data_IF_277217881546
#
_entry.id   IF_277217881546
#
_cell.length_a   1.000
_cell.length_b   1.000
_cell.length_c   1.000
_cell.angle_alpha   90.00
_cell.angle_beta   90.00
_cell.angle_gamma   90.00
#
_symmetry.space_group_name_H-M   'P 1'
#
loop_
_entity.id
_entity.type
_entity.pdbx_description
1 polymer ?
#
# COMPACT_ATOMS: atom_id res chain seq x y z
N UNK A 1 32.65 -8.11 -9.03
CA UNK A 1 31.57 -6.72 -8.57
C UNK A 1 30.66 -7.16 -10.18
N UNK A 2 29.51 -7.68 -9.96
CA UNK A 2 28.71 -7.36 -11.34
C UNK A 2 28.96 -5.88 -11.84
N UNK A 3 28.94 -5.21 -12.80
CA UNK A 3 28.31 -4.07 -13.14
C UNK A 3 26.87 -3.56 -12.67
N UNK A 4 26.96 -2.37 -12.42
CA UNK A 4 25.75 -2.03 -12.23
C UNK A 4 24.88 -2.05 -13.43
N UNK A 5 23.55 -2.50 -13.48
CA UNK A 5 23.19 -2.38 -15.32
C UNK A 5 22.43 -1.14 -15.53
N UNK A 6 22.97 -0.46 -16.16
CA UNK A 6 22.46 0.95 -16.37
C UNK A 6 21.08 0.48 -17.33
N UNK A 7 20.40 1.20 -17.14
CA UNK A 7 19.14 1.18 -17.50
C UNK A 7 18.88 1.92 -18.97
N UNK A 8 18.40 1.13 -20.51
CA UNK A 8 18.58 1.08 -21.56
C UNK A 8 17.34 2.59 -21.48
N UNK A 9 18.52 3.75 -22.45
CA UNK A 9 17.88 5.31 -22.47
C UNK A 9 16.42 4.53 -23.61
N UNK A 10 15.79 5.95 -23.46
CA UNK A 10 14.55 5.68 -24.66
C UNK A 10 14.59 6.25 -26.19
N UNK A 11 16.02 6.33 -26.10
CA UNK A 11 16.35 6.23 -27.79
C UNK A 11 17.31 4.78 -28.27
N UNK A 12 17.65 3.91 -27.37
CA UNK A 12 18.22 2.88 -27.19
C UNK A 12 17.11 1.89 -27.63
N UNK A 13 16.10 2.42 -26.50
CA UNK A 13 14.87 1.46 -26.79
C UNK A 13 14.13 1.32 -28.38
N UNK A 14 14.29 2.75 -28.92
CA UNK A 14 13.39 3.11 -29.66
C UNK A 14 13.84 2.21 -31.68
N UNK A 15 15.81 2.52 -30.57
CA UNK A 15 16.52 1.66 -31.97
C UNK A 15 16.15 0.45 -32.32
N UNK A 16 15.98 -0.31 -30.97
CA UNK A 16 15.62 -1.82 -31.06
C UNK A 16 14.40 -1.65 -31.40
N UNK A 17 13.19 -1.16 -31.06
CA UNK A 17 11.98 -1.31 -31.63
C UNK A 17 12.16 -0.95 -33.43
N UNK A 18 12.76 -0.24 -33.97
CA UNK A 18 12.99 0.04 -35.30
C UNK A 18 13.90 -1.12 -35.79
N UNK A 19 14.93 -2.06 -35.39
CA UNK A 19 15.81 -2.97 -35.36
C UNK A 19 14.72 -4.20 -35.45
N UNK A 20 14.06 -4.23 -34.96
CA UNK A 20 12.96 -5.63 -34.95
C UNK A 20 12.02 -5.17 -35.60
N UNK A 21 11.58 -4.38 -36.70
CA UNK A 21 11.07 -4.10 -37.72
C UNK A 21 9.52 -4.58 -37.22
N UNK A 22 8.97 -4.31 -36.37
CA UNK A 22 7.24 -4.89 -36.12
C UNK A 22 7.46 -7.02 -35.72
N UNK A 23 8.49 -7.11 -35.28
CA UNK A 23 8.81 -8.80 -35.03
C UNK A 23 9.29 -9.36 -36.63
N UNK A 24 9.74 -8.37 -37.78
CA UNK A 24 10.28 -9.40 -39.26
C UNK A 24 11.85 -9.77 -38.94
N UNK A 25 12.65 -9.29 -37.88
CA UNK A 25 13.57 -9.60 -37.34
C UNK A 25 13.97 -10.64 -35.98
N UNK A 26 12.76 -10.98 -35.68
CA UNK A 26 12.35 -11.78 -34.34
C UNK A 26 13.34 -13.03 -34.64
N UNK A 27 13.39 -13.52 -35.50
CA UNK A 27 14.34 -14.83 -35.40
C UNK A 27 15.87 -14.53 -35.35
N UNK A 28 16.24 -13.47 -35.29
CA UNK A 28 17.67 -12.87 -35.23
C UNK A 28 17.87 -12.36 -34.25
N UNK A 29 17.00 -12.19 -32.87
CA UNK A 29 17.20 -11.91 -31.59
C UNK A 29 17.45 -13.28 -30.52
N UNK A 30 18.83 -12.94 -30.00
CA UNK A 30 19.13 -14.06 -29.19
C UNK A 30 18.24 -14.26 -27.84
N UNK A 31 18.16 -15.52 -27.35
CA UNK A 31 16.88 -15.82 -26.64
C UNK A 31 16.90 -15.10 -25.29
N UNK A 32 17.79 -14.09 -24.86
CA UNK A 32 17.81 -13.38 -23.52
C UNK A 32 16.85 -12.34 -23.76
N UNK A 33 17.27 -11.53 -24.89
CA UNK A 33 16.19 -10.41 -25.77
C UNK A 33 14.85 -10.92 -25.97
N UNK A 34 14.84 -12.42 -26.56
CA UNK A 34 13.52 -12.50 -26.59
C UNK A 34 12.74 -13.05 -25.25
N UNK A 35 13.40 -13.53 -24.13
CA UNK A 35 12.66 -13.63 -23.19
C UNK A 35 12.39 -12.06 -22.39
N UNK A 36 13.25 -11.25 -22.17
CA UNK A 36 12.90 -9.93 -21.94
C UNK A 36 11.51 -9.47 -22.77
N UNK A 37 11.77 -9.79 -23.98
CA UNK A 37 10.45 -8.85 -24.85
C UNK A 37 9.33 -9.75 -24.02
N UNK A 38 9.24 -10.77 -24.35
CA UNK A 38 8.13 -12.11 -24.44
C UNK A 38 7.41 -11.34 -22.56
N UNK A 39 8.67 -11.00 -21.40
CA UNK A 39 7.94 -10.79 -20.48
C UNK A 39 7.12 -9.78 -20.36
N UNK A 40 7.02 -8.71 -21.19
CA UNK A 40 5.96 -7.56 -21.04
C UNK A 40 4.66 -8.01 -21.92
N UNK A 41 4.57 -9.01 -22.61
CA UNK A 41 3.72 -9.02 -23.88
C UNK A 41 2.52 -9.67 -22.85
N UNK A 42 1.13 -9.41 -23.22
CA UNK A 42 0.00 -9.55 -22.69
C UNK A 42 -0.02 -10.92 -22.96
N UNK A 43 -1.18 -11.91 -21.77
CA UNK A 43 -1.33 -13.11 -22.51
C UNK A 43 -1.51 -13.55 -23.65
N UNK A 44 -2.61 -12.89 -24.36
CA UNK A 44 -2.96 -13.19 -25.84
C UNK A 44 -1.80 -13.07 -26.90
N UNK A 45 -1.04 -11.95 -26.59
CA UNK A 45 0.19 -11.85 -27.39
C UNK A 45 0.96 -13.28 -26.94
N UNK A 46 1.32 -13.38 -26.13
CA UNK A 46 2.05 -14.49 -25.84
C UNK A 46 1.31 -15.80 -26.29
N UNK A 47 0.12 -15.91 -26.11
CA UNK A 47 -0.17 -17.25 -26.62
C UNK A 47 -0.04 -17.33 -28.68
N UNK A 48 -0.24 -16.38 -28.92
CA UNK A 48 0.10 -15.96 -30.65
C UNK A 48 1.26 -16.21 -30.90
N UNK A 49 2.21 -15.85 -30.13
CA UNK A 49 3.50 -16.25 -30.20
C UNK A 49 3.91 -17.72 -29.96
N UNK A 50 3.53 -17.87 -28.86
CA UNK A 50 3.41 -19.48 -28.52
C UNK A 50 3.31 -20.52 -29.87
N UNK A 51 2.08 -20.15 -30.28
CA UNK A 51 1.71 -20.96 -31.65
C UNK A 51 2.54 -20.63 -32.72
N UNK A 52 3.26 -19.74 -33.04
CA UNK A 52 4.20 -19.34 -34.33
C UNK A 52 5.30 -20.42 -34.59
N UNK A 53 6.06 -20.69 -33.36
CA UNK A 53 7.13 -22.09 -33.88
C UNK A 53 7.44 -22.48 -32.12
N UNK A 54 7.94 -23.64 -32.59
CA UNK A 54 8.57 -24.77 -31.46
C UNK A 54 9.33 -24.00 -30.56
N UNK A 55 10.05 -23.14 -31.34
CA UNK A 55 11.41 -22.95 -30.45
C UNK A 55 10.37 -21.36 -29.39
N UNK A 56 9.65 -20.40 -30.44
CA UNK A 56 8.89 -19.57 -29.89
C UNK A 56 7.98 -20.07 -28.46
N UNK A 57 7.45 -21.58 -28.48
CA UNK A 57 6.61 -21.87 -27.21
C UNK A 57 7.67 -21.83 -26.21
N UNK A 58 8.71 -22.84 -26.97
CA UNK A 58 9.61 -23.04 -25.47
C UNK A 58 10.42 -21.52 -24.53
N UNK A 59 10.20 -20.57 -25.96
CA UNK A 59 10.83 -18.96 -24.99
C UNK A 59 9.55 -18.85 -24.25
N UNK A 60 8.30 -19.14 -24.90
CA UNK A 60 7.22 -18.26 -23.95
C UNK A 60 7.08 -19.17 -22.59
N UNK A 61 7.05 -20.73 -22.37
CA UNK A 61 6.99 -21.20 -21.13
C UNK A 61 8.21 -21.25 -19.79
N UNK A 62 9.79 -21.00 -20.45
CA UNK A 62 10.60 -20.72 -19.93
C UNK A 62 10.89 -19.35 -19.46
N UNK A 63 9.67 -18.52 -20.30
CA UNK A 63 9.57 -16.48 -19.05
C UNK A 63 8.82 -16.73 -18.59
N UNK A 64 8.92 -16.00 -17.53
CA UNK A 64 7.96 -15.31 -16.51
C UNK A 64 7.31 -14.26 -16.93
N UNK A 65 5.35 -14.35 -16.62
CA UNK A 65 4.58 -13.15 -17.16
C UNK A 65 5.14 -12.52 -16.38
N UNK A 66 4.98 -10.92 -16.41
CA UNK A 66 5.46 -9.47 -16.06
C UNK A 66 3.99 -9.18 -15.37
N UNK A 67 3.16 -9.13 -14.41
CA UNK A 67 2.33 -8.31 -14.27
C UNK A 67 1.95 -7.56 -13.13
N UNK A 68 1.12 -6.17 -13.71
CA UNK A 68 1.54 -5.27 -13.19
C UNK A 68 0.58 -4.69 -11.84
N UNK A 69 -0.37 -5.96 -11.36
CA UNK A 69 -1.61 -6.28 -10.72
C UNK A 69 -2.33 -7.88 -10.95
N UNK A 70 -2.53 -8.30 -9.45
CA UNK A 70 -2.81 -9.01 -9.47
C UNK A 70 -4.47 -8.21 -9.26
N UNK A 71 -5.98 -8.48 -9.29
CA UNK A 71 -6.47 -8.36 -8.18
C UNK A 71 -8.46 -9.09 -8.20
N UNK A 72 -8.29 -9.70 -6.89
CA UNK A 72 -9.33 -11.01 -6.89
C UNK A 72 -10.84 -10.05 -6.05
N UNK A 73 -11.44 -10.37 -6.80
CA UNK A 73 -13.27 -9.37 -5.77
C UNK A 73 -14.22 -10.26 -6.02
N UNK A 74 -15.06 -10.89 -5.03
CA UNK A 74 -16.37 -11.39 -5.37
C UNK A 74 -17.36 -10.32 -5.78
N UNK A 75 -18.17 -10.51 -6.49
CA UNK A 75 -18.94 -9.79 -7.54
C UNK A 75 -20.42 -9.38 -6.52
N UNK A 76 -20.36 -9.77 -5.30
CA UNK A 76 -21.09 -9.48 -4.09
C UNK A 76 -21.15 -8.10 -4.35
N UNK A 77 -22.38 -7.34 -4.10
CA UNK A 77 -22.91 -5.93 -4.73
C UNK A 77 -22.34 -5.40 -3.72
N UNK A 78 -20.99 -4.64 -3.27
CA UNK A 78 -20.56 -3.76 -2.10
C UNK A 78 -21.32 -2.85 -2.69
N UNK A 79 -22.19 -2.58 -1.33
CA UNK A 79 -22.95 -1.25 -1.02
C UNK A 79 -22.12 -0.59 -0.66
N UNK A 80 -21.45 0.17 -1.61
CA UNK A 80 -20.65 1.39 -0.81
C UNK A 80 -21.45 2.36 0.33
N UNK A 81 -21.88 2.53 1.31
CA UNK A 81 -22.85 2.96 1.85
C UNK A 81 -21.60 4.00 2.08
N UNK A 82 -21.82 5.44 1.27
CA UNK A 82 -21.55 6.76 1.31
C UNK A 82 -22.52 6.92 3.28
N UNK A 83 -21.54 6.97 4.24
CA UNK A 83 -21.64 7.30 5.66
C UNK A 83 -21.33 8.59 5.42
N UNK A 84 -22.60 9.76 4.75
CA UNK A 84 -22.61 11.30 4.98
C UNK A 84 -23.43 10.96 6.72
N UNK A 85 -22.28 11.33 7.31
CA UNK A 85 -22.26 11.46 9.01
C UNK A 85 -22.05 12.77 9.13
N UNK A 86 -22.27 13.68 8.61
CA UNK A 86 -21.90 14.87 9.08
C UNK A 86 -20.43 15.74 9.06
N UNK A 87 -19.76 14.83 9.07
CA UNK A 87 -18.20 14.95 9.26
C UNK A 87 -17.21 14.86 8.12
N UNK A 88 -16.70 15.91 7.40
CA UNK A 88 -16.12 15.87 6.00
C UNK A 88 -14.98 15.12 6.22
N UNK A 89 -15.07 13.54 6.06
CA UNK A 89 -14.30 12.55 5.43
C UNK A 89 -14.32 13.00 3.83
N UNK A 90 -12.81 12.97 3.26
CA UNK A 90 -12.63 12.67 2.26
C UNK A 90 -12.34 10.81 2.28
N UNK A 91 -13.36 11.17 1.63
CA UNK A 91 -13.94 9.40 1.34
C UNK A 91 -12.95 9.19 -0.01
N UNK A 92 -12.36 8.29 0.09
CA UNK A 92 -11.56 7.44 -1.07
C UNK A 92 -13.20 6.59 -1.73
N UNK A 93 -13.75 7.12 -2.57
CA UNK A 93 -14.67 6.64 -3.19
C UNK A 93 -14.21 5.92 -4.45
N UNK A 94 -14.06 4.63 -4.05
CA UNK A 94 -13.59 3.62 -4.89
C UNK A 94 -15.25 2.48 -5.59
N UNK A 95 -15.84 3.98 -6.12
CA UNK A 95 -17.21 3.94 -7.27
C UNK A 95 -16.88 2.82 -8.63
N UNK A 96 -16.80 1.34 -7.81
CA UNK A 96 -17.20 0.72 -9.34
C UNK A 96 -18.44 0.58 -9.58
N UNK A 97 -19.10 0.96 -10.45
CA UNK A 97 -20.03 0.47 -11.38
C UNK A 97 -19.55 -0.70 -11.55
N UNK A 98 -19.80 -1.94 -12.22
CA UNK A 98 -19.77 -3.04 -12.80
C UNK A 98 -21.65 -2.96 -12.44
N UNK A 99 -22.02 -2.09 -13.83
CA UNK A 99 -23.29 -3.14 -14.58
C UNK A 99 -23.11 -4.41 -14.79
N UNK A 100 -23.34 -5.21 -13.74
CA UNK A 100 -23.08 -6.85 -14.10
C UNK A 100 -24.79 -7.06 -13.80
N UNK A 101 -25.41 -8.08 -15.08
CA UNK A 101 -26.61 -8.77 -15.09
C UNK A 101 -26.95 -9.61 -14.02
N UNK A 102 -28.18 -9.06 -13.19
CA UNK A 102 -28.40 -9.66 -11.94
C UNK A 102 -28.49 -11.43 -11.52
N UNK A 103 -28.11 -12.11 -12.96
CA UNK A 103 -27.53 -13.67 -12.66
C UNK A 103 -26.15 -14.23 -12.28
N UNK A 104 -25.63 -12.82 -11.49
CA UNK A 104 -24.15 -13.32 -11.48
C UNK A 104 -23.21 -13.09 -10.48
N UNK A 105 -24.58 -13.28 -9.62
CA UNK A 105 -24.62 -12.63 -7.98
C UNK A 105 -23.19 -13.33 -7.32
N UNK A 106 -22.80 -14.43 -7.26
CA UNK A 106 -22.27 -15.49 -6.87
C UNK A 106 -20.75 -16.00 -7.65
N UNK A 107 -20.06 -14.84 -8.17
CA UNK A 107 -18.61 -15.00 -9.27
C UNK A 107 -17.86 -14.09 -8.38
N UNK A 108 -16.58 -14.75 -8.26
CA UNK A 108 -15.36 -14.22 -7.99
C UNK A 108 -14.61 -13.51 -9.50
N UNK A 109 -14.44 -12.55 -9.42
CA UNK A 109 -13.71 -11.94 -10.59
C UNK A 109 -11.94 -11.83 -10.24
N UNK A 110 -11.57 -12.47 -11.52
CA UNK A 110 -10.44 -12.03 -10.92
C UNK A 110 -9.61 -11.34 -12.17
N UNK A 111 -8.79 -10.09 -11.81
CA UNK A 111 -8.51 -8.90 -13.12
C UNK A 111 -6.68 -9.20 -12.64
N UNK A 112 -6.65 -9.65 -14.04
CA UNK A 112 -4.99 -9.22 -14.43
C UNK A 112 -4.47 -8.03 -15.12
N UNK A 113 -3.82 -7.20 -14.53
CA UNK A 113 -3.08 -6.44 -15.32
C UNK A 113 -1.86 -5.80 -15.51
N UNK A 114 -1.50 -5.87 -16.99
CA UNK A 114 0.12 -5.87 -17.40
C UNK A 114 0.80 -4.67 -17.27
N UNK A 115 1.79 -4.61 -17.68
CA UNK A 115 2.86 -3.28 -17.69
C UNK A 115 2.20 -2.54 -18.68
N UNK A 116 1.49 -2.86 -20.06
CA UNK A 116 1.37 -2.14 -21.01
C UNK A 116 -0.35 -1.58 -20.72
N UNK A 117 -0.86 -1.75 -19.69
CA UNK A 117 -2.55 -1.12 -19.54
C UNK A 117 -3.72 -1.80 -19.63
N UNK A 118 -3.30 -3.77 -20.64
CA UNK A 118 -4.22 -4.12 -20.77
C UNK A 118 -4.02 -5.23 -19.49
N UNK A 119 -5.62 -5.07 -19.56
CA UNK A 119 -5.99 -6.51 -18.27
C UNK A 119 -6.83 -7.45 -19.04
N UNK A 120 -6.81 -9.12 -18.46
CA UNK A 120 -7.20 -9.65 -18.56
C UNK A 120 -8.23 -9.94 -17.16
N UNK A 121 -9.60 -10.13 -17.05
CA UNK A 121 -10.74 -9.94 -16.48
C UNK A 121 -11.25 -11.59 -16.41
N UNK A 122 -11.00 -12.37 -15.79
CA UNK A 122 -11.58 -13.97 -15.82
C UNK A 122 -12.97 -13.80 -14.17
N UNK A 123 -14.30 -14.33 -14.57
CA UNK A 123 -15.36 -14.70 -13.69
C UNK A 123 -15.45 -15.60 -13.51
N UNK A 124 -15.14 -16.29 -12.80
CA UNK A 124 -15.70 -17.68 -12.02
C UNK A 124 -16.82 -17.89 -11.44
N UNK A 125 -17.59 -18.62 -11.83
CA UNK A 125 -18.79 -19.22 -10.90
C UNK A 125 -18.48 -20.18 -9.81
N UNK A 126 -18.99 -19.42 -8.18
CA UNK A 126 -18.86 -19.86 -7.33
C UNK A 126 -19.62 -21.36 -7.33
N UNK A 127 -20.89 -21.57 -8.10
CA UNK A 127 -21.45 -22.82 -7.82
C UNK A 127 -21.40 -24.17 -8.09
N UNK A 128 -19.94 -24.41 -8.59
CA UNK A 128 -19.22 -25.60 -8.36
C UNK A 128 -17.81 -25.57 -7.88
N UNK A 129 -17.55 -26.99 -7.83
CA UNK A 129 -16.46 -27.42 -6.67
C UNK A 129 -14.77 -27.15 -7.60
N UNK A 130 -14.66 -26.74 -8.81
CA UNK A 130 -13.50 -26.90 -9.61
C UNK A 130 -13.12 -25.65 -9.87
N UNK A 131 -12.93 -24.89 -9.14
CA UNK A 131 -12.19 -23.37 -9.49
C UNK A 131 -10.65 -23.86 -9.87
N UNK A 132 -10.34 -24.32 -11.23
CA UNK A 132 -8.98 -24.65 -11.19
C UNK A 132 -8.40 -23.58 -11.94
N UNK A 133 -7.82 -22.95 -10.99
CA UNK A 133 -6.66 -21.57 -11.43
C UNK A 133 -5.29 -22.53 -11.99
N UNK A 134 -4.52 -22.51 -12.95
CA UNK A 134 -3.94 -22.72 -12.79
C UNK A 134 -2.66 -21.38 -12.70
N UNK A 135 -1.96 -20.98 -11.98
CA UNK A 135 -1.03 -19.70 -12.37
C UNK A 135 0.57 -20.27 -12.98
N UNK A 136 0.57 -19.40 -13.52
CA UNK A 136 2.05 -19.11 -14.67
C UNK A 136 2.61 -18.23 -13.63
N UNK A 137 3.72 -18.35 -13.63
CA UNK A 137 4.64 -18.19 -12.40
C UNK A 137 4.82 -16.49 -12.65
N UNK A 138 4.19 -15.42 -11.56
CA UNK A 138 4.66 -14.15 -11.95
C UNK A 138 6.11 -13.69 -11.52
N UNK A 139 6.20 -12.53 -12.22
CA UNK A 139 7.77 -11.95 -12.18
C UNK A 139 7.94 -10.62 -11.11
N UNK A 140 6.16 -9.96 -10.60
CA UNK A 140 6.34 -9.10 -9.55
C UNK A 140 5.28 -8.31 -9.73
N UNK A 141 3.94 -7.90 -8.79
CA UNK A 141 2.89 -7.10 -8.75
C UNK A 141 2.42 -6.64 -7.68
N UNK A 142 1.58 -5.61 -8.11
CA UNK A 142 1.00 -5.22 -6.90
C UNK A 142 -0.48 -6.25 -6.53
N UNK A 143 -1.12 -6.96 -5.60
CA UNK A 143 -1.92 -7.80 -5.16
C UNK A 143 -3.17 -7.22 -4.26
N UNK A 144 -4.39 -7.00 -5.01
CA UNK A 144 -5.84 -6.17 -4.70
C UNK A 144 -6.48 -7.27 -4.62
N UNK A 145 -7.15 -7.74 -3.21
CA UNK A 145 -8.02 -8.80 -2.66
C UNK A 145 -9.43 -8.15 -1.77
N UNK A 146 -10.12 -8.11 -2.63
CA UNK A 146 -11.53 -7.40 -2.67
C UNK A 146 -12.44 -8.49 -2.03
N UNK A 147 -13.57 -8.38 -1.09
CA UNK A 147 -14.90 -8.75 -0.42
C UNK A 147 -14.22 -10.10 -0.41
N UNK A 148 -13.99 -10.92 0.22
CA UNK A 148 -13.63 -12.73 -0.32
C UNK A 148 -14.47 -13.58 0.93
N UNK A 149 -15.54 -12.72 1.15
CA UNK A 149 -16.42 -13.63 2.25
C UNK A 149 -17.37 -14.99 2.11
N UNK A 150 -17.12 -14.85 1.02
CA UNK A 150 -17.60 -16.45 0.20
C UNK A 150 -16.47 -17.37 -0.05
N UNK A 151 -15.41 -16.74 -0.03
CA UNK A 151 -14.21 -17.98 -0.58
C UNK A 151 -13.88 -19.02 0.09
N UNK A 152 -13.87 -20.29 -0.72
CA UNK A 152 -13.62 -21.54 -0.50
C UNK A 152 -12.67 -21.72 0.42
N UNK A 153 -12.14 -21.48 1.33
CA UNK A 153 -10.82 -21.54 2.08
C UNK A 153 -10.17 -22.86 1.79
N UNK A 154 -11.27 -23.68 2.98
CA UNK A 154 -11.26 -25.16 2.63
C UNK A 154 -10.69 -26.08 1.49
N UNK A 155 -11.04 -25.68 0.19
CA UNK A 155 -10.96 -26.36 -1.17
C UNK A 155 -9.88 -25.71 -1.73
N UNK A 156 -9.71 -24.40 -1.23
CA UNK A 156 -8.69 -23.64 -1.87
C UNK A 156 -7.30 -24.36 -2.36
N UNK A 157 -6.73 -24.15 -3.69
CA UNK A 157 -5.00 -24.91 -4.21
C UNK A 157 -4.64 -23.42 -4.01
N UNK A 158 -4.74 -22.69 -3.47
CA UNK A 158 -3.69 -21.27 -3.37
C UNK A 158 -2.74 -21.62 -2.18
N UNK A 159 -1.43 -22.03 -2.66
CA UNK A 159 -0.42 -22.75 -1.59
C UNK A 159 0.25 -21.31 -1.00
N UNK A 160 1.07 -20.03 -1.76
CA UNK A 160 1.47 -18.80 -1.73
C UNK A 160 1.12 -17.66 -2.53
N UNK A 161 1.75 -16.37 -2.35
CA UNK A 161 1.63 -15.79 -3.12
C UNK A 161 2.84 -14.59 -2.88
N UNK A 162 3.97 -15.36 -3.41
CA UNK A 162 5.44 -15.54 -3.28
C UNK A 162 6.11 -13.76 -3.71
N UNK A 163 5.65 -13.27 -4.74
CA UNK A 163 5.85 -11.55 -5.18
C UNK A 163 5.20 -10.90 -5.22
N UNK A 164 4.03 -10.70 -4.34
CA UNK A 164 3.37 -9.76 -3.38
C UNK A 164 4.25 -8.65 -2.71
N UNK A 165 4.35 -7.59 -3.11
CA UNK A 165 4.58 -6.14 -2.84
C UNK A 165 3.87 -5.63 -1.68
N UNK A 166 2.10 -5.65 -2.88
CA UNK A 166 1.57 -4.75 -2.13
C UNK A 166 0.26 -5.63 -1.65
N UNK A 167 -0.54 -5.43 -0.54
CA UNK A 167 -1.56 -6.51 -0.11
C UNK A 167 -2.85 -5.39 -0.10
N UNK A 168 -3.81 -5.32 -0.63
CA UNK A 168 -5.32 -4.98 0.04
C UNK A 168 -6.49 -6.37 0.56
N UNK A 169 -6.82 -6.57 1.57
CA UNK A 169 -7.50 -7.50 1.82
C UNK A 169 -9.07 -6.50 2.23
N UNK A 170 -10.16 -6.58 2.21
CA UNK A 170 -11.41 -6.85 2.62
C UNK A 170 -11.99 -7.80 2.99
N UNK A 171 -12.18 -7.71 4.56
CA UNK A 171 -12.91 -8.85 5.29
C UNK A 171 -13.39 -8.61 6.69
N UNK A 172 -14.80 -9.60 7.11
CA UNK A 172 -15.48 -9.20 8.61
C UNK A 172 -15.34 -9.63 9.62
N UNK A 173 -13.99 -10.73 9.25
CA UNK A 173 -13.35 -11.63 10.21
C UNK A 173 -11.77 -11.92 10.26
N UNK A 174 -11.67 -11.90 11.30
CA UNK A 174 -9.93 -12.17 11.66
C UNK A 174 -9.68 -13.08 10.64
N UNK A 175 -10.00 -14.59 10.58
CA UNK A 175 -9.36 -16.05 10.27
C UNK A 175 -9.27 -15.63 8.30
N UNK A 176 -10.18 -14.95 8.10
CA UNK A 176 -10.19 -14.82 6.55
C UNK A 176 -8.81 -14.07 6.23
N UNK A 177 -8.56 -13.08 7.22
CA UNK A 177 -7.35 -11.78 7.16
C UNK A 177 -6.34 -12.84 7.19
N UNK A 178 -5.91 -14.16 8.40
CA UNK A 178 -4.93 -13.84 8.86
C UNK A 178 -4.69 -15.79 7.68
N UNK A 179 -5.83 -16.06 7.05
CA UNK A 179 -5.38 -17.01 5.99
C UNK A 179 -5.07 -16.35 5.01
N UNK A 180 -5.34 -15.27 4.02
CA UNK A 180 -4.67 -14.89 3.30
C UNK A 180 -3.28 -14.31 3.37
N UNK A 181 -3.16 -13.44 4.69
CA UNK A 181 -1.75 -13.09 4.78
C UNK A 181 -0.94 -14.26 5.26
N UNK A 182 -1.04 -15.48 5.62
CA UNK A 182 -0.50 -16.38 5.46
C UNK A 182 0.66 -16.62 4.28
N UNK A 183 -0.40 -16.22 3.13
CA UNK A 183 0.02 -16.95 1.55
C UNK A 183 0.66 -16.07 0.99
N UNK A 184 1.28 -14.60 2.05
CA UNK A 184 2.16 -13.79 1.43
C UNK A 184 3.19 -13.49 1.91
N UNK A 185 4.36 -12.62 1.39
CA UNK A 185 5.55 -12.52 1.97
C UNK A 185 5.54 -12.30 3.39
N UNK A 186 6.74 -12.20 4.48
CA UNK A 186 6.74 -11.73 5.84
C UNK A 186 6.96 -10.06 5.16
N UNK A 187 8.04 -9.94 4.35
CA UNK A 187 8.51 -8.43 4.25
C UNK A 187 7.11 -7.61 2.69
N UNK A 188 6.16 -7.30 3.15
CA UNK A 188 5.34 -5.95 2.67
C UNK A 188 5.64 -5.13 2.34
N UNK A 189 5.60 -4.22 1.19
CA UNK A 189 5.60 -3.06 0.84
C UNK A 189 4.76 -2.24 1.68
N UNK A 190 3.28 -2.59 1.17
CA UNK A 190 1.86 -1.79 1.28
C UNK A 190 1.30 -3.23 2.03
N UNK A 191 0.39 -2.91 2.87
CA UNK A 191 -0.57 -4.13 3.58
C UNK A 191 -1.85 -3.42 4.15
N UNK A 192 -3.16 -3.26 3.78
CA UNK A 192 -4.52 -2.34 3.65
C UNK A 192 -5.35 -3.42 4.46
N UNK A 193 -5.62 -3.73 5.61
CA UNK A 193 -7.05 -4.17 5.80
C UNK A 193 -8.12 -3.68 6.09
N UNK A 194 -9.66 -3.86 5.89
CA UNK A 194 -10.44 -3.30 5.90
C UNK A 194 -12.13 -4.03 6.10
N UNK A 195 -12.51 -3.67 7.03
CA UNK A 195 -13.61 -4.17 7.58
C UNK A 195 -14.77 -3.75 6.21
N UNK A 196 -15.56 -4.83 5.97
CA UNK A 196 -16.63 -4.67 4.83
C UNK A 196 -18.28 -3.89 5.21
N UNK A 197 -18.63 -4.97 6.31
CA UNK A 197 -19.55 -4.70 6.96
C UNK A 197 -20.04 -2.95 7.58
N UNK A 198 -21.12 -2.78 7.21
CA UNK A 198 -22.16 -1.21 8.10
C UNK A 198 -21.68 -1.25 9.42
N UNK A 199 -21.19 -2.47 9.96
CA UNK A 199 -20.75 -2.01 10.94
C UNK A 199 -18.97 -2.28 11.79
N UNK A 200 -18.37 -0.98 10.58
CA UNK A 200 -17.02 -0.75 10.94
C UNK A 200 -16.73 -0.37 12.44
N UNK A 201 -17.66 -0.21 12.92
CA UNK A 201 -17.89 0.45 14.17
C UNK A 201 -17.59 -1.01 15.31
N UNK A 202 -17.80 -2.51 15.04
CA UNK A 202 -17.78 -3.23 16.17
C UNK A 202 -16.59 -4.50 15.45
N UNK A 203 -16.03 -4.09 14.27
CA UNK A 203 -14.72 -5.08 14.02
C UNK A 203 -13.64 -4.43 14.73
N UNK A 204 -13.01 -5.63 15.53
CA UNK A 204 -11.81 -5.16 16.44
C UNK A 204 -10.70 -5.65 15.90
N UNK A 205 -9.11 -5.44 14.93
CA UNK A 205 -8.42 -6.65 14.99
C UNK A 205 -7.44 -6.92 16.05
N UNK A 206 -7.45 -8.20 16.70
CA UNK A 206 -7.00 -8.40 17.82
C UNK A 206 -5.57 -8.28 18.14
N UNK A 207 -4.71 -8.06 18.96
CA UNK A 207 -3.29 -7.82 19.41
C UNK A 207 -2.52 -8.70 19.05
N UNK A 208 -3.09 -9.99 19.11
CA UNK A 208 -1.88 -11.49 18.61
C UNK A 208 -2.26 -11.38 17.10
N UNK A 209 -3.11 -11.21 16.45
CA UNK A 209 -3.43 -11.15 14.83
C UNK A 209 -2.15 -10.01 14.65
N UNK A 210 -2.26 -8.82 15.12
CA UNK A 210 -1.04 -7.30 15.23
C UNK A 210 0.35 -7.84 15.52
N UNK A 211 0.32 -9.00 15.90
CA UNK A 211 1.64 -9.33 16.03
C UNK A 211 2.49 -10.05 15.13
N UNK A 212 1.78 -10.32 13.66
CA UNK A 212 1.60 -11.27 12.80
C UNK A 212 3.17 -10.66 12.06
N UNK A 213 4.26 -11.52 11.83
CA UNK A 213 5.42 -10.97 11.45
C UNK A 213 5.08 -9.74 9.97
N UNK A 214 4.18 -9.93 9.21
CA UNK A 214 3.76 -9.63 8.12
C UNK A 214 2.95 -8.02 8.28
N UNK A 215 2.88 -7.87 8.93
CA UNK A 215 1.85 -6.57 10.28
C UNK A 215 3.47 -5.86 10.17
N UNK A 216 3.88 -6.25 11.21
CA UNK A 216 5.39 -5.61 11.63
C UNK A 216 6.05 -5.12 11.18
N UNK A 217 6.04 -5.85 9.98
CA UNK A 217 7.18 -5.61 8.79
C UNK A 217 7.09 -4.97 7.95
N UNK A 218 6.14 -4.74 7.57
CA UNK A 218 5.20 -3.99 7.11
C UNK A 218 5.59 -2.30 6.55
N UNK A 219 6.02 -2.47 5.17
CA UNK A 219 6.60 -0.53 5.11
C UNK A 219 5.46 0.26 5.12
N UNK A 220 4.10 0.05 4.91
CA UNK A 220 3.33 0.92 4.92
C UNK A 220 1.79 -0.10 5.13
N UNK A 221 1.03 0.53 6.13
CA UNK A 221 0.11 -0.03 6.86
C UNK A 221 -0.78 1.02 6.84
N UNK A 222 -2.30 0.28 6.47
CA UNK A 222 -3.68 1.12 6.42
C UNK A 222 -4.56 0.35 7.04
N UNK A 223 -4.66 0.40 7.96
CA UNK A 223 -6.75 -0.62 8.58
C UNK A 223 -7.26 0.47 9.09
N UNK A 224 -8.74 -0.14 8.27
CA UNK A 224 -9.91 0.61 7.72
C UNK A 224 -10.60 -0.34 8.65
N UNK A 225 -11.35 0.23 10.14
CA UNK A 225 -11.52 -0.42 11.12
C UNK A 225 -11.08 -0.38 12.49
N UNK A 226 -11.18 -0.79 13.36
CA UNK A 226 -10.55 -0.30 14.50
C UNK A 226 -9.31 -2.07 14.96
N UNK A 227 -8.68 -1.01 15.55
CA UNK A 227 -7.35 -1.94 15.81
C UNK A 227 -7.09 -1.80 17.80
N UNK A 228 -6.90 -3.09 17.69
CA UNK A 228 -6.20 -3.20 19.16
C UNK A 228 -4.69 -3.16 19.65
N UNK A 229 -4.20 -2.11 18.88
CA UNK A 229 -2.33 -1.77 19.12
C UNK A 229 -2.54 -1.84 20.35
N UNK A 230 -1.32 -2.08 21.24
CA UNK A 230 -0.93 -1.48 22.43
C UNK A 230 0.23 -0.12 22.16
N UNK A 231 0.50 0.14 23.24
CA UNK A 231 1.33 1.17 22.68
C UNK A 231 2.95 0.65 22.38
N UNK A 232 3.54 -0.81 23.12
CA UNK A 232 4.50 -1.71 22.87
C UNK A 232 4.74 -1.80 21.48
N UNK A 233 3.62 -2.30 20.83
CA UNK A 233 3.17 -2.63 19.56
C UNK A 233 3.12 -1.82 18.65
N UNK A 234 2.67 -0.02 18.73
CA UNK A 234 3.12 1.14 18.07
C UNK A 234 4.55 1.13 17.91
N UNK A 235 5.21 1.07 19.28
CA UNK A 235 7.01 1.39 19.41
C UNK A 235 7.66 0.36 18.35
N UNK A 236 7.28 -1.11 18.39
CA UNK A 236 7.94 -1.39 17.73
C UNK A 236 7.45 -1.96 16.15
N UNK A 237 6.45 -1.37 15.13
CA UNK A 237 6.28 -1.14 14.08
C UNK A 237 7.42 -0.58 13.24
N UNK A 238 7.58 -1.53 12.16
CA UNK A 238 8.63 -1.02 11.08
C UNK A 238 8.14 0.18 10.05
N UNK A 239 6.94 0.57 9.73
CA UNK A 239 5.68 1.14 9.21
C UNK A 239 6.46 2.22 9.24
N UNK A 240 6.87 2.64 7.95
CA UNK A 240 7.25 4.04 7.53
C UNK A 240 5.66 5.17 7.53
N UNK A 241 4.94 4.51 7.30
CA UNK A 241 3.53 5.20 6.92
C UNK A 241 2.50 4.53 7.39
N UNK A 242 1.56 5.11 8.15
CA UNK A 242 0.48 4.27 9.25
C UNK A 242 -0.61 4.95 9.06
N UNK A 243 -1.73 4.64 8.81
CA UNK A 243 -2.44 4.86 9.27
C UNK A 243 -3.70 3.93 9.78
N UNK A 244 -4.72 3.80 11.17
CA UNK A 244 -5.15 2.92 11.93
C UNK A 244 -6.29 3.47 12.73
N UNK A 245 -7.08 3.41 13.22
CA UNK A 245 -8.06 3.76 14.31
C UNK A 245 -7.46 2.40 15.74
N UNK A 246 -7.29 2.89 16.68
CA UNK A 246 -6.74 2.54 18.10
C UNK A 246 -7.77 2.86 19.05
N UNK A 247 -8.21 1.99 19.86
CA UNK A 247 -8.65 2.41 21.20
C UNK A 247 -7.79 2.52 22.59
N UNK A 248 -6.86 1.49 22.12
CA UNK A 248 -5.80 0.99 23.03
C UNK A 248 -4.33 1.96 23.28
N UNK A 249 -3.78 2.70 21.88
CA UNK A 249 -3.15 3.48 21.89
C UNK A 249 -3.42 4.64 22.71
N UNK A 250 -2.46 4.92 24.05
CA UNK A 250 -2.51 6.06 24.76
C UNK A 250 -1.92 7.21 24.51
N UNK A 251 -2.03 8.37 24.90
CA UNK A 251 -1.16 9.44 25.09
C UNK A 251 0.27 9.52 25.00
N UNK A 252 0.81 8.43 26.24
CA UNK A 252 2.08 8.40 26.98
C UNK A 252 2.79 7.55 25.12
N UNK A 253 1.43 6.61 25.09
CA UNK A 253 2.47 5.81 23.92
C UNK A 253 2.59 6.73 22.72
N UNK A 254 2.04 7.52 22.11
CA UNK A 254 2.11 8.56 21.22
C UNK A 254 3.52 9.36 21.43
N UNK A 255 3.27 10.04 23.28
CA UNK A 255 4.47 10.82 23.39
C UNK A 255 5.97 9.94 23.04
N UNK A 256 5.96 8.59 23.76
CA UNK A 256 7.14 7.90 23.63
C UNK A 256 7.66 7.27 22.02
N UNK A 257 6.31 7.26 21.10
CA UNK A 257 6.91 7.34 20.19
C UNK A 257 7.57 8.48 19.59
N UNK A 258 7.58 9.30 19.41
CA UNK A 258 7.60 10.81 19.21
C UNK A 258 9.35 11.20 19.79
N UNK A 259 9.19 10.90 21.16
CA UNK A 259 10.56 10.44 21.95
C UNK A 259 11.93 10.03 21.08
N UNK A 260 11.20 8.63 21.05
CA UNK A 260 11.89 7.46 20.39
C UNK A 260 12.44 8.46 18.85
N UNK A 261 11.44 8.61 18.19
CA UNK A 261 11.55 9.65 16.72
C UNK A 261 13.07 10.78 17.05
N UNK A 262 12.51 11.42 18.13
CA UNK A 262 12.98 13.07 18.13
C UNK A 262 14.57 12.38 18.86
N UNK A 263 15.11 11.00 19.26
CA UNK A 263 16.06 10.58 20.34
C UNK A 263 16.93 9.58 19.07
N UNK A 264 16.64 9.78 17.48
CA UNK A 264 17.16 9.00 16.30
C UNK A 264 17.04 7.21 16.94
N UNK A 265 15.93 6.98 17.61
CA UNK A 265 15.71 5.67 17.83
C UNK A 265 14.40 5.40 17.10
N UNK A 266 13.56 5.85 16.23
CA UNK A 266 12.48 5.88 15.63
C UNK A 266 12.20 4.95 14.45
N UNK A 267 11.84 4.99 13.70
CA UNK A 267 11.51 4.25 12.10
C UNK A 267 12.32 4.80 10.79
N UNK A 268 13.66 4.11 10.75
CA UNK A 268 14.59 5.28 9.42
C UNK A 268 13.50 4.61 8.59
N UNK A 269 13.40 6.50 7.75
CA UNK A 269 12.76 6.73 6.93
C UNK A 269 10.82 7.02 6.99
N UNK A 270 10.88 7.00 8.53
CA UNK A 270 9.41 7.09 9.22
C UNK A 270 9.14 8.70 8.27
N UNK A 271 7.37 8.57 7.42
CA UNK A 271 7.18 9.43 7.17
C UNK A 271 5.80 10.08 7.49
N UNK A 272 4.61 9.14 7.89
CA UNK A 272 3.91 9.46 8.88
C UNK A 272 2.62 8.88 9.69
N UNK A 273 2.17 9.40 11.10
CA UNK A 273 1.33 8.47 11.25
C UNK A 273 -0.39 9.19 11.46
N UNK A 274 -0.88 8.15 10.96
CA UNK A 274 -2.31 8.90 11.46
C UNK A 274 -3.43 7.96 12.27
N UNK A 275 -3.40 8.25 13.46
CA UNK A 275 -4.05 7.61 14.55
C UNK A 275 -5.72 8.33 14.66
N UNK A 276 -6.35 7.64 14.23
CA UNK A 276 -8.14 7.61 14.83
C UNK A 276 -8.18 7.08 16.18
N UNK A 277 -9.35 7.96 17.27
CA UNK A 277 -9.41 7.71 18.71
C UNK A 277 -10.58 7.67 18.56
N UNK A 278 -11.42 6.72 19.29
CA UNK A 278 -12.64 7.24 20.07
C UNK A 278 -12.70 7.79 21.43
N UNK A 279 -11.54 8.41 21.47
CA UNK A 279 -11.14 8.96 22.98
C UNK A 279 -10.65 10.60 22.94
N UNK A 280 -11.07 10.77 23.60
CA UNK A 280 -10.50 12.49 23.41
C UNK A 280 -8.85 12.71 24.19
N UNK A 281 -8.09 12.95 23.34
CA UNK A 281 -6.65 13.22 23.55
C UNK A 281 -6.01 14.58 24.38
N UNK A 282 -5.42 14.28 24.94
CA UNK A 282 -5.04 14.79 25.97
C UNK A 282 -3.58 15.63 25.63
N UNK A 283 -3.72 16.99 25.15
CA UNK A 283 -1.98 17.38 24.35
C UNK A 283 -0.93 17.38 25.77
N UNK A 284 -0.72 17.78 26.78
CA UNK A 284 -0.14 17.71 27.63
C UNK A 284 0.65 16.44 27.78
N UNK A 285 -0.52 15.58 28.07
CA UNK A 285 0.41 14.08 28.11
C UNK A 285 1.71 14.00 27.04
N UNK A 286 0.67 14.24 25.69
CA UNK A 286 1.53 13.47 24.45
C UNK A 286 2.92 14.07 24.42
N UNK A 287 2.98 15.99 24.68
CA UNK A 287 4.07 16.41 25.15
C UNK A 287 4.99 16.65 26.02
N UNK A 288 4.06 15.84 27.43
CA UNK A 288 5.17 15.89 28.70
C UNK A 288 6.45 15.64 28.32
N UNK A 289 7.45 16.17 28.83
CA UNK A 289 8.76 16.40 28.52
C UNK A 289 9.53 16.16 27.18
N UNK A 290 9.02 17.07 25.91
CA UNK A 290 9.49 17.43 24.89
C UNK A 290 9.52 18.27 24.32
N UNK A 291 10.33 19.37 23.96
CA UNK A 291 10.16 20.43 23.69
C UNK A 291 9.77 20.47 21.93
N UNK A 292 9.21 21.31 21.98
CA UNK A 292 7.75 21.42 21.27
C UNK A 292 7.45 23.33 20.43
N UNK A 293 7.31 23.78 19.66
CA UNK A 293 7.17 24.88 18.89
C UNK A 293 5.91 24.87 18.16
N UNK A 294 4.62 25.97 18.79
CA UNK A 294 3.57 25.39 18.08
C UNK A 294 3.67 26.97 16.51
N UNK A 295 2.67 26.10 15.42
CA UNK A 295 2.23 26.71 14.79
C UNK A 295 1.24 28.13 14.57
N UNK A 296 2.46 29.09 15.50
CA UNK A 296 1.59 30.33 15.37
C UNK A 296 1.99 31.18 14.67
N UNK A 297 1.26 32.53 14.78
CA UNK A 297 1.70 33.34 13.54
C UNK A 297 2.94 33.87 12.84
N UNK A 298 4.01 33.43 13.99
CA UNK A 298 5.80 34.29 13.67
C UNK A 298 5.86 32.58 13.06
N UNK A 299 5.48 31.57 12.92
CA UNK A 299 6.03 30.05 12.26
C UNK A 299 5.28 30.20 11.53
N UNK A 300 4.04 30.80 11.11
CA UNK A 300 3.31 31.62 9.78
C UNK A 300 4.19 32.27 8.74
N UNK A 301 4.35 33.15 9.58
CA UNK A 301 4.95 34.18 8.97
C UNK A 301 6.34 34.09 8.21
N UNK A 302 7.10 33.06 8.92
CA UNK A 302 8.48 32.34 8.84
C UNK A 302 8.29 30.98 7.66
N UNK A 303 7.15 30.38 7.73
CA UNK A 303 6.86 29.38 6.85
C UNK A 303 5.99 29.54 5.95
N UNK A 304 5.20 30.32 5.41
CA UNK A 304 3.89 30.54 4.98
C UNK A 304 3.80 29.80 3.92
N UNK A 305 4.54 29.58 2.84
CA UNK A 305 4.56 28.62 1.53
C UNK A 305 4.26 26.93 2.09
N UNK A 306 5.11 26.98 2.92
CA UNK A 306 4.97 25.43 3.48
C UNK A 306 3.58 25.57 4.13
N UNK A 307 3.02 26.03 5.14
CA UNK A 307 2.11 26.05 5.32
C UNK A 307 0.66 26.11 4.99
N UNK A 308 0.64 27.08 3.90
CA UNK A 308 -0.62 26.98 2.80
C UNK A 308 -1.15 25.67 1.71
N UNK A 309 0.51 25.23 1.65
CA UNK A 309 0.54 24.20 1.42
C UNK A 309 -0.16 22.84 1.49
N UNK A 310 0.30 22.98 3.50
CA UNK A 310 -0.53 21.59 4.69
C UNK A 310 -1.73 22.22 4.49
N UNK A 311 -2.27 23.21 4.73
CA UNK A 311 -3.79 23.32 4.81
C UNK A 311 -4.40 22.89 3.65
N UNK A 312 -4.27 23.69 2.17
CA UNK A 312 -4.26 22.51 1.04
C UNK A 312 -4.88 20.94 1.34
N UNK A 313 -3.71 20.60 1.87
CA UNK A 313 -4.00 19.03 1.99
C UNK A 313 -4.60 18.20 2.93
N UNK A 314 -4.41 19.07 4.19
CA UNK A 314 -5.06 18.22 5.45
C UNK A 314 -5.79 19.11 6.36
N UNK A 315 -6.66 18.94 7.20
CA UNK A 315 -7.87 19.85 7.69
C UNK A 315 -6.97 21.27 8.86
N UNK A 316 -7.63 22.25 8.71
CA UNK A 316 -7.06 23.15 9.88
C UNK A 316 -6.89 22.47 11.08
N UNK A 317 -6.19 22.61 11.87
CA UNK A 317 -6.11 22.14 13.23
C UNK A 317 -4.91 22.91 14.06
N UNK A 318 -5.06 22.69 15.62
CA UNK A 318 -3.83 22.90 15.85
C UNK A 318 -2.07 22.18 15.62
N UNK A 319 -1.41 23.22 15.49
CA UNK A 319 0.07 22.18 14.99
C UNK A 319 1.12 22.32 15.85
N UNK A 320 2.11 21.24 16.33
CA UNK A 320 3.05 21.93 16.84
C UNK A 320 4.41 21.29 15.87
N UNK A 321 5.69 21.98 16.16
CA UNK A 321 6.66 20.93 15.50
C UNK A 321 7.62 20.71 16.49
N UNK A 322 8.18 19.60 16.93
CA UNK A 322 8.84 18.70 17.39
C UNK A 322 10.38 18.05 17.08
N UNK A 323 11.01 19.16 17.40
CA UNK A 323 12.73 19.01 16.90
C UNK A 323 13.00 17.79 16.96
N UNK A 324 14.04 17.35 15.81
CA UNK A 324 15.28 16.12 16.37
C UNK A 324 16.30 16.41 17.59
N UNK A 325 16.54 16.18 18.23
CA UNK A 325 18.07 15.93 19.17
C UNK A 325 18.84 15.24 18.49
N UNK A 326 18.97 14.72 17.32
CA UNK A 326 20.15 14.13 16.58
C UNK A 326 20.20 15.19 15.46
N UNK A 327 19.69 15.80 14.68
CA UNK A 327 20.00 16.72 13.69
C UNK A 327 19.13 17.69 13.54
N UNK A 328 18.98 18.95 14.25
CA UNK A 328 18.46 20.14 15.12
C UNK A 328 17.48 20.39 13.17
N UNK A 329 17.81 20.62 12.08
CA UNK A 329 17.35 20.67 10.99
C UNK A 329 15.95 19.44 10.70
N UNK A 330 15.79 18.33 11.48
CA UNK A 330 15.01 17.50 11.08
C UNK A 330 13.69 17.86 12.00
N UNK A 331 12.36 17.27 11.77
CA UNK A 331 11.62 17.94 12.83
C UNK A 331 10.34 17.04 12.33
N UNK A 332 9.33 16.80 13.22
CA UNK A 332 7.57 16.21 13.34
C UNK A 332 6.85 17.46 13.46
N UNK A 333 6.15 17.48 12.08
CA UNK A 333 4.24 17.95 12.96
C UNK A 333 3.91 16.95 13.54
N UNK A 334 3.49 17.11 14.76
CA UNK A 334 2.33 17.14 15.25
C UNK A 334 1.10 17.97 15.17
N UNK A 335 -0.11 17.20 14.39
CA UNK A 335 -1.09 17.98 14.34
C UNK A 335 -2.61 17.07 14.92
N UNK A 336 -3.31 18.31 16.12
CA UNK A 336 -4.19 17.69 16.59
C UNK A 336 -5.70 18.09 15.40
N UNK A 337 -6.57 16.89 15.32
CA UNK A 337 -8.02 17.15 14.86
C UNK A 337 -9.06 16.33 15.53
N UNK A 338 -10.35 16.87 14.94
CA UNK A 338 -11.44 16.65 15.69
C UNK A 338 -11.73 15.44 16.24
N UNK A 339 -11.14 14.04 15.55
CA UNK A 339 -10.67 12.51 15.74
C UNK A 339 -9.89 11.99 15.57
N UNK A 340 -8.66 12.41 15.23
CA UNK A 340 -7.65 12.04 14.42
C UNK A 340 -6.28 12.60 15.03
N UNK A 341 -5.02 12.13 15.36
CA UNK A 341 -4.16 12.80 15.72
C UNK A 341 -2.93 12.46 14.77
N UNK A 342 -2.29 13.13 13.86
CA UNK A 342 -1.41 12.98 12.84
C UNK A 342 -0.21 13.41 13.15
N UNK A 343 1.02 12.66 12.67
CA UNK A 343 1.76 12.84 12.84
C UNK A 343 2.79 12.29 11.64
N UNK A 344 3.54 13.57 11.29
CA UNK A 344 4.22 14.16 9.74
C UNK A 344 5.67 14.16 9.76
N UNK A 345 6.51 13.74 9.13
CA UNK A 345 8.11 13.92 8.99
C UNK A 345 8.36 15.20 8.39
N UNK A 346 8.21 16.38 8.86
CA UNK A 346 8.04 17.37 7.91
C UNK A 346 9.66 18.26 7.42
N UNK A 347 10.00 18.34 8.36
CA UNK A 347 11.62 19.12 8.83
C UNK A 347 12.44 18.12 8.14
N UNK A 348 13.31 18.54 7.18
CA UNK A 348 14.49 18.22 6.73
C UNK A 348 15.58 18.76 5.97
N UNK A 349 16.73 18.29 6.91
CA UNK A 349 18.23 18.65 6.45
C UNK A 349 18.16 18.91 5.00
N UNK A 350 18.56 20.60 4.26
CA UNK A 350 19.09 20.41 3.07
C UNK A 350 19.96 21.69 3.22
N UNK A 351 20.68 22.10 2.32
CA UNK A 351 22.23 22.74 2.08
C UNK A 351 21.89 23.64 0.82
N UNK A 352 22.18 24.86 1.29
CA UNK A 352 22.40 25.81 0.27
C UNK A 352 23.41 26.75 0.55
N UNK A 353 24.05 27.15 -0.80
CA UNK A 353 25.21 27.75 -0.83
C UNK A 353 26.23 27.36 0.54
N UNK A 354 26.43 26.15 1.14
CA UNK A 354 26.88 25.61 2.03
C UNK A 354 26.82 25.78 3.73
N UNK A 355 25.31 26.32 4.06
CA UNK A 355 24.55 26.92 4.92
C UNK A 355 23.62 25.75 4.79
N UNK A 356 23.61 24.81 5.98
CA UNK A 356 22.34 23.76 6.13
C UNK A 356 21.21 24.35 7.34
N UNK A 357 20.26 24.03 6.40
CA UNK A 357 18.56 24.79 6.65
C UNK A 357 17.60 23.18 6.95
N UNK A 358 16.55 24.03 7.45
CA UNK A 358 15.75 23.04 7.83
C UNK A 358 14.53 23.29 6.20
N UNK A 359 14.44 22.44 5.57
CA UNK A 359 13.55 22.30 4.64
C UNK A 359 12.03 22.06 4.92
N UNK A 360 11.09 22.37 5.20
CA UNK A 360 9.59 21.90 5.42
C UNK A 360 8.87 21.82 3.93
N UNK A 361 8.48 19.79 4.27
CA UNK A 361 7.78 19.29 3.22
C UNK A 361 6.78 18.63 3.73
N UNK A 362 5.99 17.98 2.53
CA UNK A 362 4.86 16.82 3.18
C UNK A 362 5.07 15.89 2.55
N UNK A 363 5.29 14.66 3.28
CA UNK A 363 6.08 13.36 2.92
C UNK A 363 5.43 12.86 2.37
#
# INVERSE_FOLDING_TARGET
MQPENEMATEKEIDELLIFIGGFEKWPLLIEDCRREVVKYLDYKSRFNLGICSKEDQKTVEKTKICVKSVEISDNVKSHCYQINQGRQFVSYQFTFFSKIDSEFQDNVTVRIRFPNGKSIKWLFSQLEQDTRVQWIHFTSGDFILRPMAKYPFATSQIESLPVCKKVSIGADDVDSFDWWLKKCPEQLYFLQLTAYSANRESFTLPPDFLNAPRVMQASKIRFGGLTAFSDEQLLKLKAKSMSFESADVTDKGVNEFMKNWACGNGVDGFKDLRLWSTTVRNPDLMFAGSEYVEWDEAFFSEQWEFVERFDRLYDPGRRYQIKSKVDRFESLTLGFYDECVKIFATGKRAEKNGEAYTYYRIP
#
